data_IF_179537415835
#
_entry.id   IF_179537415835
#
_cell.length_a   1.000
_cell.length_b   1.000
_cell.length_c   1.000
_cell.angle_alpha   90.00
_cell.angle_beta   90.00
_cell.angle_gamma   90.00
#
_symmetry.space_group_name_H-M   'P 1'
#
loop_
_entity.id
_entity.type
_entity.pdbx_description
1 polymer ?
#
# COMPACT_ATOMS: atom_id res chain seq x y z
N UNK A 1 -6.24 27.05 53.27
CA UNK A 1 -6.36 25.95 52.64
C UNK A 1 -5.28 25.34 51.35
N UNK A 2 -4.04 25.07 52.29
CA UNK A 2 -2.93 24.79 51.06
C UNK A 2 -2.82 23.71 50.15
N UNK A 3 -3.45 24.13 48.89
CA UNK A 3 -3.75 23.12 47.84
C UNK A 3 -2.31 22.41 47.03
N UNK A 4 -0.94 22.76 47.57
CA UNK A 4 -0.06 22.62 47.56
C UNK A 4 0.02 20.97 48.29
N UNK A 5 -0.12 21.20 49.89
CA UNK A 5 -0.20 19.86 50.69
C UNK A 5 -1.21 19.00 50.39
N UNK A 6 -2.40 19.08 49.70
CA UNK A 6 -3.22 18.08 49.45
C UNK A 6 -2.48 17.49 48.28
N UNK A 7 -1.79 18.11 46.98
CA UNK A 7 -1.17 17.56 46.04
C UNK A 7 -0.12 16.58 46.97
N UNK A 8 0.57 17.02 47.83
CA UNK A 8 1.89 16.46 48.08
C UNK A 8 1.30 15.03 48.91
N UNK A 9 0.11 15.43 49.79
CA UNK A 9 -0.51 14.22 50.30
C UNK A 9 -1.34 13.17 49.23
N UNK A 10 -1.46 13.44 47.99
CA UNK A 10 -2.02 12.67 46.82
C UNK A 10 -0.57 12.08 46.59
N UNK A 11 0.36 12.64 46.06
CA UNK A 11 1.33 11.87 45.96
C UNK A 11 1.90 10.57 46.79
N UNK A 12 1.76 11.27 48.00
CA UNK A 12 2.26 10.58 49.21
C UNK A 12 1.24 8.87 49.48
N UNK A 13 0.21 9.58 48.84
CA UNK A 13 -1.06 8.01 49.34
C UNK A 13 -0.87 7.37 48.21
N UNK A 14 -0.63 7.80 46.75
CA UNK A 14 -0.09 7.00 45.36
C UNK A 14 1.34 6.39 45.82
N UNK A 15 2.08 6.53 46.27
CA UNK A 15 3.48 5.91 46.70
C UNK A 15 3.00 4.42 47.72
N UNK A 16 2.27 4.66 48.36
CA UNK A 16 2.16 3.86 49.64
C UNK A 16 0.71 2.89 49.03
N UNK A 17 0.50 2.73 47.25
CA UNK A 17 -0.46 2.01 46.71
C UNK A 17 0.92 1.14 45.85
N UNK A 18 2.01 1.14 45.85
CA UNK A 18 2.98 0.82 44.90
C UNK A 18 3.22 -0.33 45.34
N UNK A 19 2.76 -1.02 46.33
CA UNK A 19 3.39 -2.46 46.19
C UNK A 19 2.22 -3.46 46.62
N UNK A 20 2.43 -4.94 45.54
CA UNK A 20 1.07 -5.56 45.00
C UNK A 20 -0.06 -4.77 44.13
N UNK A 21 0.08 -4.36 43.37
CA UNK A 21 -0.50 -4.89 41.79
C UNK A 21 -0.01 -4.28 40.67
N UNK A 22 0.39 -5.27 39.84
CA UNK A 22 0.52 -4.64 38.33
C UNK A 22 -0.94 -4.62 38.00
N UNK A 23 -1.48 -3.23 38.06
CA UNK A 23 -2.88 -2.78 37.49
C UNK A 23 -2.61 -2.95 35.53
N UNK A 24 -2.98 -3.95 35.01
CA UNK A 24 -2.76 -3.89 33.87
C UNK A 24 -3.91 -2.91 33.43
N UNK A 25 -3.26 -1.54 33.18
CA UNK A 25 -4.06 -0.63 32.51
C UNK A 25 -5.19 -0.81 31.15
N UNK A 26 -6.27 -1.44 31.24
CA UNK A 26 -6.91 -1.79 29.92
C UNK A 26 -6.64 -0.82 28.97
N UNK A 27 -5.76 -0.77 28.15
CA UNK A 27 -5.43 -0.05 26.76
C UNK A 27 -6.81 0.64 26.51
N UNK A 28 -6.42 1.74 26.60
CA UNK A 28 -7.56 2.34 26.41
C UNK A 28 -7.46 3.13 24.74
N UNK A 29 -8.38 3.14 24.05
CA UNK A 29 -8.80 3.21 22.75
C UNK A 29 -7.82 4.32 22.00
N UNK A 30 -7.82 5.54 22.57
CA UNK A 30 -6.92 6.65 22.20
C UNK A 30 -5.40 6.39 22.28
N UNK A 31 -4.60 5.51 23.56
CA UNK A 31 -3.20 4.62 23.50
C UNK A 31 -3.06 3.84 22.73
N UNK A 32 -4.20 3.10 21.58
CA UNK A 32 -3.97 1.82 20.77
C UNK A 32 -3.33 3.11 19.53
N UNK A 33 -4.38 4.39 18.98
CA UNK A 33 -3.80 5.54 18.08
C UNK A 33 -2.82 5.94 18.24
N UNK A 34 -2.27 6.36 19.81
CA UNK A 34 -1.40 6.90 20.18
C UNK A 34 0.16 6.12 19.52
N UNK A 35 -0.17 5.01 20.20
CA UNK A 35 1.05 3.76 19.94
C UNK A 35 1.71 3.54 18.05
N UNK A 36 0.27 3.73 17.45
CA UNK A 36 0.57 3.41 15.91
C UNK A 36 0.60 4.42 15.68
N UNK A 37 0.34 6.44 16.08
CA UNK A 37 1.94 6.76 15.75
C UNK A 37 2.99 6.96 16.27
N UNK A 38 2.85 6.44 17.39
CA UNK A 38 4.27 6.90 18.02
C UNK A 38 5.32 5.88 17.16
N UNK A 39 4.73 4.55 16.52
CA UNK A 39 5.41 3.49 15.83
C UNK A 39 6.31 4.17 14.19
N UNK A 40 4.81 4.78 13.76
CA UNK A 40 5.37 5.25 12.74
C UNK A 40 6.54 6.35 12.72
N UNK A 41 6.31 7.32 13.92
CA UNK A 41 7.04 8.21 14.07
C UNK A 41 8.80 7.87 14.37
N UNK A 42 8.70 6.45 14.97
CA UNK A 42 9.97 5.75 15.11
C UNK A 42 10.61 4.92 13.84
N UNK A 43 9.58 4.42 13.17
CA UNK A 43 9.73 3.88 11.37
C UNK A 43 10.47 4.72 10.92
N UNK A 44 10.15 6.51 10.56
CA UNK A 44 10.45 7.08 9.89
C UNK A 44 12.01 7.55 10.37
N UNK A 45 12.60 7.60 11.41
CA UNK A 45 13.90 7.59 11.69
C UNK A 45 14.57 6.88 11.02
N UNK A 46 14.78 5.73 10.72
CA UNK A 46 15.32 4.44 10.11
C UNK A 46 14.89 4.39 8.77
N UNK A 47 13.78 5.10 7.98
CA UNK A 47 13.66 4.77 7.16
C UNK A 47 14.91 5.27 5.88
N UNK A 48 15.64 3.98 5.25
CA UNK A 48 16.62 4.72 4.21
C UNK A 48 16.13 4.73 2.55
N UNK A 49 14.81 3.86 2.14
CA UNK A 49 14.47 4.04 0.86
C UNK A 49 13.34 5.04 0.74
N UNK A 50 13.22 5.32 -0.10
CA UNK A 50 12.13 6.11 -0.77
C UNK A 50 10.73 5.31 -0.78
N UNK A 51 10.44 4.23 -1.30
CA UNK A 51 9.54 2.92 -1.07
C UNK A 51 9.05 2.73 0.41
N UNK A 52 9.61 2.69 1.24
CA UNK A 52 9.47 2.72 3.06
C UNK A 52 9.05 4.13 2.89
N UNK A 53 9.39 5.22 2.87
CA UNK A 53 9.10 6.58 2.80
C UNK A 53 7.56 6.58 2.39
N UNK A 54 7.17 6.08 1.13
CA UNK A 54 5.64 6.17 0.82
C UNK A 54 4.50 5.44 1.39
N UNK A 55 4.94 3.84 1.88
CA UNK A 55 3.94 3.30 2.82
C UNK A 55 3.98 3.50 4.02
N UNK A 56 4.88 4.36 4.46
CA UNK A 56 4.90 5.34 5.88
C UNK A 56 3.42 6.27 5.97
N UNK A 57 3.70 6.65 4.52
CA UNK A 57 2.56 7.75 4.07
C UNK A 57 1.30 7.57 4.15
N UNK A 58 1.55 6.26 3.63
CA UNK A 58 0.09 5.35 3.32
C UNK A 58 -0.39 4.74 4.85
N UNK A 59 0.53 4.65 5.76
CA UNK A 59 -0.29 4.21 7.04
C UNK A 59 -0.32 5.24 7.71
N UNK A 60 0.43 6.41 7.66
CA UNK A 60 -0.31 7.53 8.25
C UNK A 60 -1.88 8.04 7.98
N UNK A 61 -2.01 7.83 6.79
CA UNK A 61 -3.53 8.47 6.05
C UNK A 61 -4.18 7.70 6.44
N UNK A 62 -4.22 6.00 6.82
CA UNK A 62 -4.58 5.73 6.89
C UNK A 62 -5.11 5.47 8.85
N UNK A 63 -4.21 6.09 9.42
CA UNK A 63 -4.42 6.10 10.93
C UNK A 63 -5.12 7.20 10.98
N UNK A 64 -4.85 8.83 10.24
CA UNK A 64 -5.35 9.73 10.40
C UNK A 64 -7.18 10.10 9.74
N UNK A 65 -7.13 9.00 8.60
CA UNK A 65 -8.38 8.59 8.27
C UNK A 65 -9.24 7.85 9.69
N UNK A 66 -8.41 6.70 10.21
CA UNK A 66 -9.37 6.26 11.16
C UNK A 66 -9.57 6.85 12.36
N UNK A 67 -8.89 7.92 12.86
CA UNK A 67 -8.88 8.67 13.77
C UNK A 67 -9.98 10.03 13.57
N UNK A 68 -10.19 10.39 12.27
CA UNK A 68 -11.28 11.05 12.04
C UNK A 68 -12.44 10.15 12.20
N UNK A 69 -12.38 9.07 11.96
CA UNK A 69 -14.20 8.78 12.11
C UNK A 69 -14.34 8.11 13.15
N UNK A 70 -13.27 8.22 14.40
CA UNK A 70 -13.74 7.60 15.43
C UNK A 70 -13.50 8.71 16.59
N UNK A 71 -12.88 9.76 16.44
CA UNK A 71 -12.80 11.24 17.36
C UNK A 71 -13.45 11.85 16.63
N UNK A 72 -14.39 12.19 15.80
CA UNK A 72 -14.80 13.39 15.28
C UNK A 72 -16.52 13.11 15.03
N UNK A 73 -16.66 11.79 15.19
CA UNK A 73 -17.82 11.03 15.08
C UNK A 73 -18.52 11.50 16.36
N UNK A 74 -17.92 11.34 17.78
CA UNK A 74 -18.06 10.84 18.93
C UNK A 74 -18.34 12.72 19.42
N UNK A 75 -19.94 13.00 19.38
CA UNK A 75 -20.22 14.17 19.94
C UNK A 75 -20.49 13.97 21.39
N UNK A 76 -19.76 13.81 22.71
CA UNK A 76 -20.30 13.87 23.79
C UNK A 76 -21.34 14.59 24.38
N UNK A 77 -22.58 13.78 24.94
CA UNK A 77 -23.20 15.09 25.60
C UNK A 77 -23.07 14.45 27.25
N UNK A 78 -22.27 15.36 28.04
CA UNK A 78 -21.61 14.63 29.09
C UNK A 78 -21.45 15.80 30.09
N UNK A 79 -21.24 15.64 31.11
CA UNK A 79 -20.65 16.43 32.48
C UNK A 79 -19.06 17.96 31.80
N UNK A 80 -18.81 19.03 32.20
CA UNK A 80 -18.32 19.55 30.92
C UNK A 80 -16.52 19.57 31.26
N UNK A 81 -16.49 18.80 32.40
CA UNK A 81 -15.11 18.23 32.86
C UNK A 81 -14.30 17.10 31.92
N UNK A 82 -15.60 16.20 31.18
CA UNK A 82 -15.30 15.20 30.65
C UNK A 82 -15.41 15.24 29.12
N UNK A 83 -16.33 16.48 28.91
CA UNK A 83 -16.09 17.36 27.56
C UNK A 83 -15.05 17.54 27.29
N UNK A 84 -14.37 18.71 28.23
CA UNK A 84 -13.07 19.41 28.06
C UNK A 84 -12.20 17.82 28.07
N UNK A 85 -11.84 16.49 28.84
CA UNK A 85 -10.78 16.22 28.70
C UNK A 85 -10.79 15.24 27.49
N UNK A 86 -11.78 14.98 26.78
CA UNK A 86 -11.73 14.47 25.76
C UNK A 86 -11.29 15.23 24.08
N UNK A 87 -11.71 16.77 24.68
CA UNK A 87 -11.52 17.50 23.39
C UNK A 87 -10.11 17.67 23.60
N UNK A 88 -9.34 17.42 24.77
CA UNK A 88 -8.25 17.48 24.91
C UNK A 88 -6.95 16.61 24.46
N UNK A 89 -7.80 15.44 24.61
CA UNK A 89 -7.03 14.30 23.77
C UNK A 89 -7.08 14.57 22.48
N UNK A 90 -8.42 14.47 22.00
CA UNK A 90 -8.32 14.92 20.46
C UNK A 90 -7.86 15.66 19.87
N UNK A 91 -7.12 16.86 20.59
CA UNK A 91 -6.39 17.69 20.31
C UNK A 91 -4.68 17.58 20.51
N UNK A 92 -4.21 16.81 21.04
CA UNK A 92 -3.26 15.94 21.60
C UNK A 92 -2.78 15.09 20.20
N UNK A 93 -4.14 14.53 20.37
CA UNK A 93 -4.04 13.34 18.73
C UNK A 93 -3.73 14.05 17.59
N UNK A 94 -4.46 15.20 17.48
CA UNK A 94 -4.18 16.09 16.14
C UNK A 94 -2.74 16.49 16.04
N UNK A 95 -2.25 17.18 17.45
CA UNK A 95 -0.78 17.83 17.30
C UNK A 95 0.11 16.66 16.77
N UNK A 96 0.03 15.11 17.56
CA UNK A 96 0.81 14.45 17.14
C UNK A 96 0.70 13.52 15.70
N UNK A 97 -0.06 13.89 14.98
CA UNK A 97 -0.53 13.52 13.86
C UNK A 97 0.37 14.46 13.02
N UNK A 98 -0.03 15.79 13.21
CA UNK A 98 0.54 17.20 12.62
C UNK A 98 2.36 17.33 12.66
N UNK A 99 2.79 16.44 13.98
CA UNK A 99 4.06 16.40 14.15
C UNK A 99 5.11 15.54 12.78
N UNK A 100 4.06 14.07 13.44
CA UNK A 100 4.86 13.07 12.73
C UNK A 100 4.31 13.25 10.80
N UNK A 101 3.49 14.14 10.59
CA UNK A 101 3.42 14.55 8.82
C UNK A 101 4.72 15.22 8.23
N UNK A 102 4.94 16.33 9.45
CA UNK A 102 6.11 17.71 9.08
C UNK A 102 6.96 16.67 9.36
N UNK A 103 7.47 15.70 9.97
CA UNK A 103 8.70 15.18 9.75
C UNK A 103 8.51 13.57 8.87
N UNK A 104 8.01 13.38 8.61
CA UNK A 104 7.53 12.24 7.23
C UNK A 104 8.09 13.59 5.77
N UNK A 105 7.11 14.65 5.61
CA UNK A 105 7.73 15.46 4.72
C UNK A 105 8.79 16.04 4.51
N UNK A 106 9.55 16.08 5.94
CA UNK A 106 10.78 16.86 6.13
C UNK A 106 11.95 15.77 5.49
N UNK A 107 11.59 14.77 5.76
CA UNK A 107 12.76 12.72 5.43
C UNK A 107 12.51 12.83 3.88
N UNK A 108 10.90 12.76 3.42
CA UNK A 108 10.44 12.72 1.94
C UNK A 108 11.25 13.83 1.00
N UNK A 109 11.19 15.61 1.59
CA UNK A 109 12.08 16.58 0.73
C UNK A 109 13.71 16.00 0.73
N UNK A 110 13.92 15.53 2.05
CA UNK A 110 15.26 15.20 1.97
C UNK A 110 16.08 14.01 0.75
N UNK A 111 15.33 13.29 0.56
CA UNK A 111 15.36 12.14 -0.09
C UNK A 111 14.94 12.52 -1.83
N UNK A 112 14.07 13.41 -1.89
CA UNK A 112 13.46 13.99 -2.87
C UNK A 112 14.55 15.30 -3.45
N UNK A 113 15.32 16.05 -3.10
CA UNK A 113 15.80 17.12 -3.10
C UNK A 113 17.71 16.68 -3.86
N UNK A 114 17.16 16.50 -4.68
CA UNK A 114 18.35 16.48 -5.74
C UNK A 114 18.27 18.13 -5.53
N UNK A 115 19.81 18.50 -5.20
CA UNK A 115 20.48 19.86 -4.99
C UNK A 115 20.42 20.32 -6.44
N UNK A 116 19.12 20.58 -7.08
CA UNK A 116 19.72 21.83 -8.13
C UNK A 116 20.31 23.41 -7.59
N UNK A 117 21.46 23.75 -7.20
CA UNK A 117 21.69 25.18 -7.38
C UNK A 117 21.58 25.73 -8.14
N UNK A 118 20.09 26.55 -8.33
CA UNK A 118 19.98 27.75 -8.83
C UNK A 118 20.60 28.57 -8.29
N UNK A 119 21.78 29.12 -8.45
CA UNK A 119 22.24 30.29 -8.39
C UNK A 119 21.54 31.46 -7.97
N UNK A 120 22.12 32.14 -7.12
CA UNK A 120 21.00 33.33 -6.37
C UNK A 120 21.86 34.26 -7.23
N UNK A 121 20.63 34.82 -8.21
CA UNK A 121 20.59 36.25 -9.46
C UNK A 121 21.07 37.31 -8.38
N UNK A 122 22.36 37.33 -8.21
CA UNK A 122 22.75 37.84 -7.68
C UNK A 122 22.18 39.85 -7.65
N UNK A 123 21.37 40.60 -7.29
CA UNK A 123 21.26 41.85 -7.25
C UNK A 123 22.57 42.64 -7.17
N UNK A 124 22.82 43.05 -9.00
CA UNK A 124 24.03 43.62 -9.35
C UNK A 124 23.33 45.49 -9.11
N UNK A 125 23.76 45.91 -7.67
CA UNK A 125 23.69 47.42 -7.52
C UNK A 125 24.74 47.83 -8.50
N UNK A 126 24.14 48.85 -9.48
CA UNK A 126 25.14 48.93 -10.92
C UNK A 126 25.76 50.67 -10.01
N UNK A 127 27.03 50.31 -10.03
CA UNK A 127 27.85 51.34 -10.34
C UNK A 127 28.48 51.77 -11.43
N UNK A 128 28.84 52.69 -12.08
CA UNK A 128 28.96 53.22 -13.38
C UNK A 128 30.23 52.42 -13.77
N UNK A 129 30.17 51.47 -14.95
CA UNK A 129 31.31 50.95 -15.60
C UNK A 129 30.90 50.66 -17.35
N UNK A 130 31.54 51.10 -18.17
CA UNK A 130 31.45 51.34 -19.39
C UNK A 130 30.58 50.47 -20.01
N UNK A 131 29.59 50.94 -20.58
CA UNK A 131 28.82 50.20 -21.49
C UNK A 131 28.66 49.24 -22.38
N UNK A 132 29.86 49.68 -22.77
CA UNK A 132 30.59 48.79 -24.12
C UNK A 132 31.11 46.89 -24.18
N UNK A 133 31.83 47.36 -23.41
CA UNK A 133 32.57 46.13 -22.81
C UNK A 133 31.47 44.99 -22.34
N UNK A 134 30.74 45.49 -21.52
CA UNK A 134 29.23 44.85 -20.77
C UNK A 134 28.25 44.31 -21.57
N UNK A 135 28.67 45.06 -22.50
CA UNK A 135 27.26 44.77 -23.29
C UNK A 135 27.71 43.33 -24.65
N UNK A 136 29.17 43.64 -24.81
CA UNK A 136 29.67 42.60 -25.65
C UNK A 136 30.09 40.56 -24.39
N UNK A 137 30.09 41.27 -23.64
CA UNK A 137 29.75 40.24 -22.29
C UNK A 137 28.74 39.62 -21.79
N UNK A 138 27.86 40.20 -22.22
CA UNK A 138 26.15 39.93 -22.22
C UNK A 138 25.76 39.28 -22.60
N UNK A 139 26.50 39.66 -24.32
CA UNK A 139 25.78 38.94 -25.24
C UNK A 139 26.62 37.36 -25.77
N UNK A 140 27.53 37.60 -25.42
CA UNK A 140 28.63 36.11 -24.94
C UNK A 140 28.12 35.13 -23.97
N UNK A 141 27.30 35.59 -22.72
CA UNK A 141 26.73 34.84 -21.82
C UNK A 141 25.46 34.58 -21.84
N UNK A 142 24.76 35.45 -22.64
CA UNK A 142 23.37 34.94 -22.94
C UNK A 142 23.48 34.20 -24.33
N UNK A 143 24.06 34.14 -24.62
CA UNK A 143 24.46 32.82 -26.30
C UNK A 143 24.77 31.55 -25.81
N UNK A 144 25.65 31.43 -24.77
CA UNK A 144 25.65 30.07 -24.06
C UNK A 144 24.69 29.86 -23.03
N UNK A 145 23.62 30.37 -22.31
CA UNK A 145 22.27 30.35 -21.88
C UNK A 145 21.25 30.04 -22.72
N UNK A 146 20.95 30.62 -23.97
CA UNK A 146 19.94 30.57 -24.51
C UNK A 146 20.38 29.06 -25.09
N UNK A 147 21.44 28.63 -25.63
CA UNK A 147 21.80 27.22 -25.85
C UNK A 147 22.10 26.11 -24.84
N UNK A 148 22.09 26.43 -23.92
CA UNK A 148 22.16 25.55 -22.25
C UNK A 148 20.00 25.35 -22.56
N UNK A 149 19.73 26.30 -22.57
CA UNK A 149 17.88 26.41 -22.12
C UNK A 149 17.18 25.18 -23.66
N UNK A 150 17.96 25.69 -24.76
CA UNK A 150 17.56 24.63 -26.07
C UNK A 150 17.50 23.18 -25.81
N UNK A 151 19.04 22.98 -25.24
CA UNK A 151 18.83 21.74 -25.33
C UNK A 151 18.30 21.21 -23.40
N UNK A 152 18.09 22.00 -22.66
CA UNK A 152 17.32 21.54 -21.44
C UNK A 152 15.92 21.37 -21.88
N UNK A 153 15.50 21.94 -23.13
CA UNK A 153 14.20 21.75 -23.71
C UNK A 153 13.79 20.76 -24.26
N UNK A 154 14.88 20.11 -25.18
CA UNK A 154 15.09 19.36 -26.11
C UNK A 154 14.91 17.62 -25.39
N UNK A 155 15.68 17.79 -24.15
CA UNK A 155 15.85 16.57 -22.55
C UNK A 155 14.30 16.85 -22.55
N UNK A 156 13.78 17.58 -21.96
CA UNK A 156 12.12 17.72 -21.40
C UNK A 156 11.28 17.39 -22.29
N UNK A 157 11.43 17.34 -23.41
CA UNK A 157 10.75 16.46 -24.61
C UNK A 157 11.09 15.44 -24.77
N UNK A 158 12.17 15.27 -24.82
CA UNK A 158 12.55 13.54 -24.86
C UNK A 158 12.21 12.99 -23.35
N UNK A 159 12.15 13.45 -22.54
CA UNK A 159 11.62 12.71 -21.19
C UNK A 159 10.07 12.64 -21.51
N UNK A 160 9.41 13.56 -21.85
CA UNK A 160 7.58 13.21 -22.41
C UNK A 160 7.85 12.34 -23.12
N UNK A 161 8.63 12.08 -24.14
CA UNK A 161 8.30 11.33 -25.26
C UNK A 161 8.44 9.59 -24.82
N UNK A 162 9.51 9.59 -23.77
CA UNK A 162 10.08 8.45 -23.03
C UNK A 162 8.61 8.30 -22.15
N UNK A 163 7.78 9.06 -21.76
CA UNK A 163 6.76 8.64 -20.82
C UNK A 163 5.62 8.27 -21.12
N UNK A 164 5.76 9.14 -22.51
CA UNK A 164 4.13 8.50 -23.57
C UNK A 164 4.24 6.99 -23.67
N UNK A 165 5.73 6.65 -24.17
CA UNK A 165 5.88 5.36 -24.68
C UNK A 165 5.68 4.45 -23.68
N UNK A 166 6.40 4.79 -21.94
CA UNK A 166 6.56 4.36 -21.15
C UNK A 166 4.56 3.88 -20.96
N UNK A 167 3.77 4.48 -21.09
CA UNK A 167 2.24 4.52 -21.17
C UNK A 167 1.38 3.97 -21.88
N UNK A 168 1.87 3.21 -22.32
CA UNK A 168 1.90 3.19 -24.37
C UNK A 168 1.88 1.27 -23.63
N UNK A 169 3.34 1.38 -23.56
CA UNK A 169 3.80 -0.08 -23.50
C UNK A 169 2.84 -0.59 -22.12
N UNK A 170 2.85 -0.03 -20.65
CA UNK A 170 1.69 -0.63 -19.69
C UNK A 170 0.45 -0.73 -20.10
N UNK A 171 -0.20 0.35 -21.01
CA UNK A 171 -1.89 -0.77 -21.56
C UNK A 171 -1.78 -1.53 -22.25
N UNK A 172 -0.55 -1.82 -23.65
CA UNK A 172 -0.31 -3.22 -24.12
C UNK A 172 -0.29 -4.58 -23.30
N UNK A 173 0.70 -3.92 -21.74
CA UNK A 173 0.97 -4.93 -20.78
C UNK A 173 -0.38 -5.42 -19.89
N UNK A 174 -1.26 -4.57 -19.80
CA UNK A 174 -2.58 -4.66 -19.35
C UNK A 174 -3.45 -5.93 -20.42
N UNK A 175 -3.88 -5.64 -21.23
CA UNK A 175 -4.03 -6.59 -22.69
C UNK A 175 -3.62 -7.25 -22.36
N UNK A 176 -2.20 -7.63 -22.38
CA UNK A 176 -1.60 -8.98 -22.44
C UNK A 176 -2.22 -9.72 -21.27
N UNK A 177 -2.01 -9.01 -19.78
CA UNK A 177 -2.39 -9.83 -18.81
C UNK A 177 -3.84 -10.39 -18.66
N UNK A 178 -5.13 -9.47 -19.20
CA UNK A 178 -6.52 -10.05 -19.68
C UNK A 178 -6.25 -11.29 -20.63
N UNK A 179 -5.39 -11.21 -21.51
CA UNK A 179 -5.28 -12.48 -22.23
C UNK A 179 -5.15 -13.63 -21.87
N UNK A 180 -3.60 -13.54 -20.59
CA UNK A 180 -3.37 -14.86 -20.47
C UNK A 180 -4.10 -15.07 -19.17
N UNK A 181 -5.14 -14.41 -18.24
CA UNK A 181 -6.46 -14.36 -17.47
C UNK A 181 -7.22 -15.28 -18.30
N UNK A 182 -7.67 -15.10 -19.25
CA UNK A 182 -8.66 -15.82 -19.88
C UNK A 182 -8.52 -16.78 -20.35
N UNK A 183 -6.90 -17.15 -21.31
CA UNK A 183 -6.65 -18.48 -21.77
C UNK A 183 -6.32 -18.95 -20.44
N UNK A 184 -5.82 -19.17 -19.59
CA UNK A 184 -5.88 -19.90 -18.16
C UNK A 184 -7.19 -20.26 -17.64
N UNK A 185 -8.29 -19.32 -17.62
CA UNK A 185 -9.57 -20.00 -17.44
C UNK A 185 -10.38 -20.49 -18.58
N UNK A 186 -9.65 -20.35 -19.64
CA UNK A 186 -10.24 -21.87 -20.35
C UNK A 186 -9.38 -22.65 -20.29
N UNK A 187 -8.26 -22.99 -20.15
CA UNK A 187 -7.43 -24.04 -19.42
C UNK A 187 -8.00 -24.71 -18.51
N UNK A 188 -8.25 -24.01 -16.91
CA UNK A 188 -8.93 -24.34 -16.46
C UNK A 188 -10.47 -24.83 -16.38
N UNK A 189 -11.21 -24.59 -17.07
CA UNK A 189 -12.27 -25.08 -17.31
C UNK A 189 -12.47 -26.62 -18.39
N UNK A 190 -11.20 -26.66 -19.14
CA UNK A 190 -11.29 -27.84 -19.91
C UNK A 190 -10.54 -29.06 -19.21
N UNK A 191 -9.29 -28.65 -17.91
CA UNK A 191 -9.02 -29.49 -16.96
C UNK A 191 -10.45 -29.99 -16.34
N UNK A 192 -10.70 -28.89 -15.61
CA UNK A 192 -12.11 -29.68 -14.99
C UNK A 192 -13.36 -30.46 -15.24
N UNK A 193 -13.21 -29.69 -16.66
CA UNK A 193 -14.16 -30.96 -17.90
C UNK A 193 -13.99 -32.24 -17.90
N UNK A 194 -12.01 -32.21 -18.04
CA UNK A 194 -12.21 -33.27 -18.65
C UNK A 194 -11.66 -34.50 -17.33
N UNK A 195 -11.65 -33.75 -15.94
CA UNK A 195 -11.47 -34.32 -14.75
C UNK A 195 -13.29 -35.14 -14.52
N UNK A 196 -13.98 -34.24 -14.69
CA UNK A 196 -15.36 -34.93 -15.09
C UNK A 196 -15.46 -36.18 -15.50
N UNK A 197 -14.77 -35.93 -17.32
CA UNK A 197 -15.07 -37.15 -17.89
C UNK A 197 -14.92 -38.69 -17.86
N UNK A 198 -13.19 -38.40 -17.22
CA UNK A 198 -12.20 -39.49 -16.80
C UNK A 198 -13.13 -40.07 -15.68
N UNK A 199 -13.77 -39.14 -14.65
CA UNK A 199 -13.91 -40.09 -13.13
C UNK A 199 -15.57 -40.42 -13.49
N UNK A 200 -16.32 -40.24 -14.63
CA UNK A 200 -17.33 -40.63 -15.36
C UNK A 200 -17.00 -41.97 -15.93
N UNK A 201 -16.27 -41.77 -17.11
CA UNK A 201 -15.39 -43.25 -17.55
C UNK A 201 -15.33 -44.19 -16.88
N UNK A 202 -14.34 -43.96 -15.33
CA UNK A 202 -14.32 -45.29 -14.72
C UNK A 202 -15.11 -45.94 -14.04
N UNK A 203 -16.81 -45.60 -14.09
CA UNK A 203 -17.88 -46.00 -13.66
C UNK A 203 -18.47 -46.92 -15.07
N UNK A 204 -18.58 -46.66 -16.05
CA UNK A 204 -19.19 -47.02 -17.18
C UNK A 204 -18.59 -48.33 -18.11
N UNK A 205 -17.18 -48.52 -17.97
CA UNK A 205 -16.66 -49.57 -18.21
C UNK A 205 -16.89 -50.86 -17.48
N UNK A 206 -17.09 -51.06 -15.95
CA UNK A 206 -17.55 -51.63 -15.23
C UNK A 206 -18.98 -52.65 -15.77
N UNK A 207 -19.83 -52.04 -15.88
CA UNK A 207 -21.24 -51.95 -16.54
C UNK A 207 -21.42 -52.68 -17.72
N UNK A 208 -20.36 -52.42 -18.21
CA UNK A 208 -20.27 -52.76 -19.86
C UNK A 208 -19.52 -54.38 -19.62
N UNK A 209 -18.18 -54.07 -18.99
CA UNK A 209 -17.73 -55.86 -19.10
C UNK A 209 -18.97 -56.89 -18.22
N UNK A 210 -19.25 -56.03 -17.40
CA UNK A 210 -20.18 -57.18 -16.74
C UNK A 210 -21.33 -57.89 -17.55
N UNK A 211 -21.86 -56.61 -18.54
CA UNK A 211 -22.74 -57.05 -19.86
C UNK A 211 -22.21 -57.81 -20.94
N UNK A 212 -21.39 -57.84 -21.37
CA UNK A 212 -20.18 -58.80 -22.43
C UNK A 212 -20.14 -60.20 -21.78
N UNK A 213 -19.86 -60.27 -19.93
CA UNK A 213 -19.77 -61.46 -19.53
C UNK A 213 -20.52 -62.52 -19.82
N UNK A 214 -21.75 -62.07 -19.58
CA UNK A 214 -23.00 -62.02 -19.27
C UNK A 214 -23.68 -62.79 -20.57
N UNK A 215 -23.71 -61.86 -21.47
CA UNK A 215 -24.02 -61.70 -22.74
C UNK A 215 -23.25 -63.47 -23.45
N UNK A 216 -21.31 -63.56 -23.24
CA UNK A 216 -20.83 -64.31 -23.73
C UNK A 216 -21.26 -65.77 -22.90
N UNK A 217 -22.16 -65.92 -21.75
CA UNK A 217 -22.23 -67.24 -21.33
C UNK A 217 -23.52 -67.72 -21.63
N UNK A 218 -24.65 -66.40 -22.41
CA UNK A 218 -25.48 -67.31 -23.00
C UNK A 218 -25.20 -67.62 -24.21
N UNK A 219 -24.12 -67.17 -24.78
CA UNK A 219 -23.98 -67.69 -25.96
C UNK A 219 -23.31 -68.86 -25.90
N UNK A 220 -22.45 -69.66 -25.09
CA UNK A 220 -21.97 -70.25 -24.78
C UNK A 220 -23.01 -71.56 -24.54
N UNK A 221 -23.92 -71.22 -23.62
CA UNK A 221 -24.90 -72.20 -23.37
C UNK A 221 -25.75 -72.48 -24.61
N UNK A 222 -26.22 -71.42 -25.31
CA UNK A 222 -26.75 -71.72 -26.48
C UNK A 222 -25.94 -72.55 -27.70
N UNK A 223 -25.02 -72.73 -27.84
CA UNK A 223 -23.74 -73.45 -29.09
C UNK A 223 -23.85 -74.95 -27.76
N UNK A 224 -23.99 -74.85 -26.21
CA UNK A 224 -23.87 -76.10 -25.55
C UNK A 224 -25.00 -77.07 -26.11
N UNK A 225 -26.05 -76.68 -26.20
CA UNK A 225 -27.51 -77.19 -26.34
C UNK A 225 -27.37 -77.41 -28.07
N UNK A 226 -27.31 -76.40 -28.77
CA UNK A 226 -27.71 -76.52 -30.31
C UNK A 226 -26.64 -77.95 -30.43
N UNK A 227 -25.32 -78.12 -29.74
CA UNK A 227 -24.83 -79.29 -30.00
C UNK A 227 -24.95 -80.53 -29.42
N UNK A 228 -25.44 -80.19 -28.43
CA UNK A 228 -26.74 -80.97 -28.18
C UNK A 228 -27.65 -82.06 -28.69
N UNK A 229 -28.40 -81.33 -29.42
CA UNK A 229 -29.43 -81.41 -29.93
C UNK A 229 -28.87 -81.39 -31.73
N UNK A 230 -27.74 -81.05 -32.19
CA UNK A 230 -27.49 -81.82 -33.56
C UNK A 230 -26.51 -83.11 -33.11
N UNK A 231 -25.96 -83.46 -31.77
CA UNK A 231 -25.45 -84.71 -31.93
C UNK A 231 -26.55 -85.98 -32.09
N UNK A 232 -27.44 -85.76 -31.69
CA UNK A 232 -28.33 -86.57 -31.45
C UNK A 232 -29.40 -86.64 -32.89
#
# INVERSE_FOLDING_TARGET
MNRYNEYLNFLRSSNNISSHNTISYKTLFYDTLRDEIMKINKNITNTLNYKSILSLEKSLSQVTENTHQTLEVIDLEGNPDEVVHYEGIKQIIKELIIKTKQKLEKEKRKKTSYKIELEPIKHITSNNVSNLDLQVEKNEIMGDQVERFSVTRQRLLEIESIQENISEQLILQDENIDDVIEKTKDIYETVKNNKKYFEREEGGGRFMTRFLTILYLCLTFILIFLHFYYIK
#
